data_IF_484855154846
#
_entry.id   IF_484855154846
#
_cell.length_a   1.000
_cell.length_b   1.000
_cell.length_c   1.000
_cell.angle_alpha   90.00
_cell.angle_beta   90.00
_cell.angle_gamma   90.00
#
_symmetry.space_group_name_H-M   'P 1'
#
loop_
_entity.id
_entity.type
_entity.pdbx_description
1 polymer ?
#
# COMPACT_ATOMS: atom_id res chain seq x y z
N UNK A 1 -36.23 -6.63 41.61
CA UNK A 1 -35.74 -6.01 40.18
C UNK A 1 -33.97 -6.10 41.07
N UNK A 2 -33.11 -6.93 40.45
CA UNK A 2 -31.77 -6.87 40.63
C UNK A 2 -31.23 -5.84 39.04
N UNK A 3 -30.34 -4.55 39.42
CA UNK A 3 -29.69 -4.10 38.06
C UNK A 3 -28.81 -4.48 37.58
N UNK A 4 -29.43 -5.16 36.51
CA UNK A 4 -28.23 -5.80 35.51
C UNK A 4 -26.96 -4.91 35.05
N UNK A 5 -25.90 -4.62 35.83
CA UNK A 5 -24.81 -3.53 35.55
C UNK A 5 -24.14 -4.35 34.41
N UNK A 6 -24.74 -3.80 33.26
CA UNK A 6 -23.68 -3.96 31.88
C UNK A 6 -22.59 -3.47 32.27
N UNK A 7 -21.96 -4.56 32.67
CA UNK A 7 -20.11 -4.06 31.88
C UNK A 7 -19.53 -4.25 30.99
N UNK A 8 -19.87 -3.04 29.95
CA UNK A 8 -19.72 -2.58 28.85
C UNK A 8 -18.27 -2.17 28.71
N UNK A 9 -17.42 -3.18 28.33
CA UNK A 9 -15.94 -2.96 28.08
C UNK A 9 -16.12 -1.14 27.44
N UNK A 10 -15.36 -0.75 27.78
CA UNK A 10 -14.32 0.73 26.57
C UNK A 10 -13.86 0.06 25.40
N UNK A 11 -14.06 0.46 24.72
CA UNK A 11 -13.61 0.84 23.72
C UNK A 11 -13.40 2.12 23.01
N UNK A 12 -12.14 1.94 22.34
CA UNK A 12 -11.44 3.97 21.98
C UNK A 12 -11.44 3.24 20.28
N UNK A 13 -11.51 4.41 19.70
CA UNK A 13 -11.66 4.06 18.32
C UNK A 13 -10.87 5.05 17.56
N UNK A 14 -9.48 4.81 17.15
CA UNK A 14 -8.53 5.14 16.00
C UNK A 14 -9.13 5.73 14.77
N UNK A 15 -9.10 6.55 14.16
CA UNK A 15 -9.59 6.49 12.76
C UNK A 15 -8.56 7.61 12.25
N UNK A 16 -7.90 7.15 10.73
CA UNK A 16 -7.32 7.82 9.87
C UNK A 16 -8.07 7.84 8.84
N UNK A 17 -7.27 8.72 7.70
CA UNK A 17 -8.59 8.52 6.23
C UNK A 17 -7.11 9.48 5.23
N UNK A 18 -7.43 9.11 4.33
CA UNK A 18 -6.02 9.26 3.31
C UNK A 18 -6.92 9.26 1.57
N UNK A 19 -6.34 10.05 0.73
CA UNK A 19 -6.72 9.81 -0.30
C UNK A 19 -5.82 9.06 -1.58
N UNK A 20 -6.22 8.32 -1.99
CA UNK A 20 -5.00 7.68 -2.88
C UNK A 20 -4.93 8.31 -3.86
N UNK A 21 -3.29 8.94 -4.31
CA UNK A 21 -3.22 9.30 -5.53
C UNK A 21 -3.02 8.49 -6.34
N UNK A 22 -4.23 8.02 -7.61
CA UNK A 22 -4.54 7.31 -8.64
C UNK A 22 -3.44 8.35 -9.27
N UNK A 23 -2.19 8.35 -10.38
CA UNK A 23 -1.65 9.25 -11.20
C UNK A 23 -2.19 10.01 -12.07
N UNK A 24 -2.27 11.07 -11.83
CA UNK A 24 -2.67 12.10 -12.54
C UNK A 24 -2.88 12.19 -14.16
N UNK A 25 -3.78 11.28 -14.68
CA UNK A 25 -4.08 11.10 -15.88
C UNK A 25 -3.59 12.35 -16.98
N UNK A 26 -3.57 13.33 -16.09
CA UNK A 26 -3.30 15.06 -17.16
C UNK A 26 -2.18 15.28 -17.98
N UNK A 27 -0.93 14.71 -17.44
CA UNK A 27 0.75 14.97 -18.41
C UNK A 27 0.90 13.53 -18.98
N UNK A 28 1.03 12.46 -18.57
CA UNK A 28 1.39 11.22 -19.21
C UNK A 28 0.20 10.63 -20.03
N UNK A 29 -0.68 10.69 -19.85
CA UNK A 29 -2.01 9.97 -20.74
C UNK A 29 -2.63 11.01 -22.22
N UNK A 30 -1.65 11.71 -21.87
CA UNK A 30 -1.27 12.68 -23.55
C UNK A 30 -0.12 12.52 -23.90
N UNK A 31 0.87 11.64 -23.52
CA UNK A 31 2.20 11.61 -24.02
C UNK A 31 1.87 9.28 -24.37
N UNK A 32 1.21 9.17 -23.20
CA UNK A 32 1.11 7.65 -23.90
C UNK A 32 0.12 7.44 -24.49
N UNK A 33 -1.17 8.34 -24.87
CA UNK A 33 -2.08 8.71 -26.34
C UNK A 33 -1.31 8.73 -27.21
N UNK A 34 -0.47 9.29 -27.66
CA UNK A 34 0.93 9.92 -28.60
C UNK A 34 1.61 8.95 -28.53
N UNK A 35 2.36 8.03 -27.75
CA UNK A 35 3.02 6.61 -27.86
C UNK A 35 2.06 5.96 -28.52
N UNK A 36 0.79 5.75 -28.31
CA UNK A 36 0.04 4.31 -28.47
C UNK A 36 -0.47 4.75 -30.05
N UNK A 37 -0.67 5.98 -30.44
CA UNK A 37 -0.36 6.03 -32.07
C UNK A 37 0.76 5.88 -32.77
N UNK A 38 1.78 5.65 -32.18
CA UNK A 38 3.08 5.42 -32.66
C UNK A 38 3.16 3.59 -33.09
N UNK A 39 2.51 2.93 -32.21
CA UNK A 39 2.67 1.80 -31.68
C UNK A 39 2.93 1.07 -30.55
N UNK A 40 3.81 2.27 -29.61
CA UNK A 40 4.18 2.24 -28.44
C UNK A 40 3.40 1.65 -27.09
N UNK A 41 3.31 0.62 -26.78
CA UNK A 41 2.80 0.13 -25.52
C UNK A 41 3.27 0.20 -23.90
N UNK A 42 3.01 1.45 -23.73
CA UNK A 42 3.63 1.85 -22.11
C UNK A 42 3.61 0.71 -21.30
N UNK A 43 4.19 -0.13 -20.47
CA UNK A 43 4.07 -1.25 -19.55
C UNK A 43 3.97 0.00 -18.29
N UNK A 44 2.89 -0.25 -17.79
CA UNK A 44 2.50 0.55 -16.36
C UNK A 44 1.16 1.56 -16.45
N UNK A 45 0.82 1.41 -17.86
CA UNK A 45 -0.57 2.69 -18.06
C UNK A 45 -1.75 2.45 -17.10
N UNK A 46 -1.96 0.72 -16.76
CA UNK A 46 -3.14 0.22 -16.53
C UNK A 46 -3.32 0.97 -14.87
N UNK A 47 -4.59 1.66 -14.76
CA UNK A 47 -4.55 2.61 -13.54
C UNK A 47 -5.64 1.81 -12.50
N UNK A 48 -5.43 0.62 -12.20
CA UNK A 48 -6.27 -0.20 -11.24
C UNK A 48 -5.12 0.09 -10.22
N UNK A 49 -3.98 -0.25 -9.83
CA UNK A 49 -2.89 -0.45 -9.00
C UNK A 49 -2.74 0.71 -7.71
N UNK A 50 -3.74 1.60 -8.51
CA UNK A 50 -4.09 2.95 -7.39
C UNK A 50 -5.38 3.18 -6.89
N UNK A 51 -6.26 2.28 -7.32
CA UNK A 51 -7.63 2.34 -6.60
C UNK A 51 -7.91 2.51 -5.15
N UNK A 52 -8.70 3.12 -4.77
CA UNK A 52 -9.26 2.85 -3.71
C UNK A 52 -9.12 1.52 -3.00
N UNK A 53 -10.11 0.82 -3.96
CA UNK A 53 -10.27 -0.65 -3.80
C UNK A 53 -8.97 -1.47 -3.63
N UNK A 54 -8.35 -1.23 -4.32
CA UNK A 54 -6.95 -1.65 -4.24
C UNK A 54 -6.57 -1.26 -2.77
N UNK A 55 -6.50 -0.17 -2.36
CA UNK A 55 -5.46 -0.13 -1.16
C UNK A 55 -6.63 -0.56 -0.03
N UNK A 56 -8.29 -0.49 0.08
CA UNK A 56 -8.89 -1.58 0.70
C UNK A 56 -8.35 -3.27 0.67
N UNK A 57 -8.12 -3.58 -0.63
CA UNK A 57 -7.62 -5.00 -0.93
C UNK A 57 -6.37 -5.04 0.15
N UNK A 58 -5.33 -4.28 -0.19
CA UNK A 58 -4.01 -4.02 0.32
C UNK A 58 -3.95 -4.14 2.05
N UNK A 59 -4.88 -3.29 2.57
CA UNK A 59 -5.03 -2.87 4.05
C UNK A 59 -5.35 -4.31 4.89
N UNK A 60 -6.43 -5.04 4.15
CA UNK A 60 -6.82 -6.64 4.24
C UNK A 60 -6.03 -7.46 3.61
N UNK A 61 -4.80 -7.77 3.04
CA UNK A 61 -3.85 -8.76 2.81
C UNK A 61 -3.25 -9.25 3.93
N UNK A 62 -2.78 -10.40 3.53
CA UNK A 62 -2.41 -11.39 4.56
C UNK A 62 -1.31 -10.63 4.94
N UNK A 63 -0.65 -10.29 3.93
CA UNK A 63 1.01 -9.41 3.96
C UNK A 63 1.11 -8.55 4.83
N UNK A 64 0.80 -7.66 5.00
CA UNK A 64 0.22 -6.29 5.46
C UNK A 64 -0.46 -6.79 6.85
N UNK A 65 -0.89 -7.77 7.27
CA UNK A 65 -1.63 -8.51 8.49
C UNK A 65 -0.56 -8.69 9.67
N UNK A 66 0.49 -9.74 8.31
CA UNK A 66 1.66 -10.64 8.69
C UNK A 66 2.60 -9.81 9.33
N UNK A 67 2.81 -8.50 8.51
CA UNK A 67 3.88 -7.79 9.06
C UNK A 67 3.25 -7.33 10.24
N UNK A 68 2.78 -6.83 10.90
CA UNK A 68 1.97 -6.04 11.80
C UNK A 68 1.99 -6.98 13.40
N UNK A 69 1.98 -8.53 12.97
CA UNK A 69 1.69 -9.62 13.88
C UNK A 69 3.63 -9.66 13.88
N UNK A 70 4.12 -10.02 12.92
CA UNK A 70 5.57 -10.43 13.32
C UNK A 70 6.51 -9.29 13.67
N UNK A 71 6.35 -8.00 13.54
CA UNK A 71 6.94 -6.79 13.95
C UNK A 71 6.53 -5.88 14.99
N UNK A 72 5.64 -6.26 15.48
CA UNK A 72 4.47 -5.54 16.44
C UNK A 72 3.98 -4.33 16.20
N UNK A 73 3.11 -3.76 17.03
CA UNK A 73 2.81 -2.46 16.56
C UNK A 73 3.70 -1.60 17.81
N UNK A 74 4.35 -0.20 17.59
CA UNK A 74 5.18 0.79 18.26
C UNK A 74 3.27 1.75 18.79
N UNK A 75 3.59 1.45 19.90
CA UNK A 75 2.39 2.69 20.72
C UNK A 75 3.25 3.68 21.66
N UNK A 76 2.71 4.64 21.69
CA UNK A 76 3.22 6.00 21.87
C UNK A 76 2.45 6.83 23.03
N UNK A 77 2.54 6.57 24.02
CA UNK A 77 2.28 7.32 25.58
C UNK A 77 2.69 8.46 25.56
N UNK A 78 2.22 9.43 26.36
CA UNK A 78 2.75 11.06 27.09
C UNK A 78 4.05 10.59 27.94
N UNK A 79 4.38 9.05 28.53
CA UNK A 79 5.19 8.76 28.92
C UNK A 79 6.04 7.56 28.68
N UNK A 80 5.89 7.10 27.59
CA UNK A 80 6.96 5.97 27.19
C UNK A 80 5.97 6.10 25.74
N UNK A 81 8.04 5.20 25.02
CA UNK A 81 7.56 5.09 23.69
C UNK A 81 7.63 2.99 23.86
N UNK A 82 6.81 2.31 23.79
CA UNK A 82 6.90 1.15 23.55
C UNK A 82 6.56 -0.13 22.10
N UNK A 83 6.78 -1.13 22.10
CA UNK A 83 6.36 -1.82 20.98
C UNK A 83 5.74 -3.00 22.01
N UNK A 84 4.43 -2.88 21.37
CA UNK A 84 3.31 -4.35 21.86
C UNK A 84 3.24 -5.55 20.87
N UNK A 85 3.37 -6.86 21.42
CA UNK A 85 3.21 -7.43 21.12
C UNK A 85 1.61 -8.17 20.61
N UNK A 86 0.88 -8.01 19.49
CA UNK A 86 -0.30 -8.08 19.00
C UNK A 86 -0.82 -9.17 19.89
N UNK A 87 -0.19 -10.44 19.98
CA UNK A 87 -0.47 -11.86 20.23
C UNK A 87 -0.31 -11.73 22.19
N UNK A 88 0.22 -11.16 22.90
CA UNK A 88 0.59 -11.08 23.94
C UNK A 88 -0.96 -10.26 24.47
N UNK A 89 -1.12 -8.74 23.36
CA UNK A 89 -2.14 -8.13 24.34
C UNK A 89 -3.39 -8.70 23.62
N UNK A 90 -3.92 -9.28 22.96
CA UNK A 90 -5.12 -10.41 22.45
C UNK A 90 -4.96 -11.87 23.52
N UNK A 91 -3.88 -11.97 24.12
CA UNK A 91 -4.49 -13.28 25.04
C UNK A 91 -3.91 -14.28 24.37
N UNK A 92 -3.64 -14.53 23.25
CA UNK A 92 -2.98 -15.83 22.59
C UNK A 92 -2.77 -16.32 23.09
N UNK A 93 -3.12 -17.53 23.96
CA UNK A 93 -1.78 -18.51 24.31
C UNK A 93 -2.03 -19.47 23.52
N UNK A 94 -0.91 -21.13 23.91
CA UNK A 94 -0.82 -22.08 23.44
C UNK A 94 -0.52 -22.02 22.06
N UNK A 95 -0.39 -23.12 21.37
CA UNK A 95 -0.04 -23.43 20.05
C UNK A 95 1.41 -22.99 19.41
N UNK A 96 1.80 -22.94 18.40
CA UNK A 96 2.83 -22.91 17.63
C UNK A 96 2.83 -21.18 17.32
N UNK A 97 3.85 -20.92 16.89
CA UNK A 97 3.85 -19.55 16.51
C UNK A 97 3.09 -19.02 15.26
N UNK A 98 3.38 -20.03 14.52
CA UNK A 98 2.64 -19.93 13.23
C UNK A 98 0.83 -20.12 13.55
N UNK A 99 0.71 -21.07 14.26
CA UNK A 99 -0.89 -20.76 14.64
C UNK A 99 -0.98 -19.59 15.35
N UNK A 100 -0.53 -19.08 16.50
CA UNK A 100 -0.68 -18.01 17.05
C UNK A 100 -0.69 -16.65 16.09
N UNK A 101 0.01 -16.73 15.17
CA UNK A 101 0.17 -15.69 14.04
C UNK A 101 -1.03 -15.74 13.51
N UNK A 102 -1.61 -16.75 12.71
CA UNK A 102 -2.77 -16.78 12.34
C UNK A 102 -4.39 -16.47 13.00
N UNK A 103 -4.61 -16.43 14.45
CA UNK A 103 -5.35 -16.30 15.34
C UNK A 103 -5.00 -15.02 15.85
N UNK A 104 -4.08 -14.52 15.87
CA UNK A 104 -3.81 -12.83 15.98
C UNK A 104 -4.03 -12.21 14.85
N UNK A 105 -3.91 -12.29 13.37
CA UNK A 105 -4.41 -11.66 12.48
C UNK A 105 -5.97 -11.94 12.37
N UNK A 106 -6.66 -12.85 12.54
CA UNK A 106 -7.63 -13.00 12.62
C UNK A 106 -8.39 -11.97 13.19
N UNK A 107 -8.05 -11.90 15.05
CA UNK A 107 -8.14 -10.54 15.83
C UNK A 107 -7.88 -9.29 14.90
N UNK A 108 -6.89 -9.10 14.50
CA UNK A 108 -6.74 -7.61 13.71
C UNK A 108 -8.16 -7.40 12.80
N UNK A 109 -7.78 -8.58 11.92
CA UNK A 109 -9.41 -8.15 11.00
C UNK A 109 -10.68 -7.67 11.64
N UNK A 110 -11.04 -8.20 12.49
CA UNK A 110 -11.99 -8.37 13.82
C UNK A 110 -11.73 -6.86 13.81
N UNK A 111 -10.40 -6.10 14.28
CA UNK A 111 -10.65 -4.80 14.80
C UNK A 111 -10.30 -3.46 14.19
N UNK A 112 -9.80 -4.01 12.26
CA UNK A 112 -9.61 -2.92 11.77
C UNK A 112 -10.65 -3.06 10.51
N UNK A 113 -11.28 -1.78 10.47
CA UNK A 113 -12.39 -1.24 9.52
C UNK A 113 -12.07 -0.59 8.62
N UNK A 114 -11.97 -0.79 7.24
CA UNK A 114 -11.57 -0.35 5.88
C UNK A 114 -12.91 0.18 5.39
N UNK A 115 -13.11 1.43 4.82
CA UNK A 115 -14.70 1.93 4.25
C UNK A 115 -13.92 2.45 3.18
N UNK A 116 -15.00 2.85 1.60
CA UNK A 116 -14.24 3.68 0.54
C UNK A 116 -15.71 4.96 0.39
N UNK A 117 -15.16 5.85 0.51
CA UNK A 117 -16.17 7.17 0.11
C UNK A 117 -16.16 7.24 -1.41
N UNK A 118 -17.39 6.32 -1.65
CA UNK A 118 -17.70 6.35 -3.46
C UNK A 118 -18.05 7.53 -4.27
N UNK A 119 -17.63 8.67 -3.47
CA UNK A 119 -18.28 10.29 -4.32
C UNK A 119 -16.90 10.72 -4.35
N UNK A 120 -16.02 10.01 -3.29
CA UNK A 120 -14.74 11.02 -3.27
C UNK A 120 -12.59 10.22 -3.25
N UNK A 121 -13.70 8.56 -2.90
CA UNK A 121 -12.29 7.75 -3.73
C UNK A 121 -11.55 8.08 -2.17
N UNK A 122 -11.99 8.84 -1.29
CA UNK A 122 -10.84 8.71 0.24
C UNK A 122 -11.34 7.70 1.08
N UNK A 123 -10.14 6.65 1.00
CA UNK A 123 -10.05 5.81 1.97
C UNK A 123 -9.79 5.95 3.30
N UNK A 124 -10.66 5.75 3.95
CA UNK A 124 -11.18 5.32 5.27
C UNK A 124 -10.87 4.30 6.71
N UNK A 125 -9.69 3.98 7.07
CA UNK A 125 -9.31 3.26 8.47
C UNK A 125 -9.26 3.52 9.78
N UNK A 126 -10.40 2.92 10.51
CA UNK A 126 -10.87 2.92 11.86
C UNK A 126 -10.13 1.63 12.52
N UNK A 127 -10.00 1.81 13.36
CA UNK A 127 -8.83 0.68 14.24
C UNK A 127 -9.84 1.04 15.83
N UNK A 128 -10.66 -0.56 16.33
CA UNK A 128 -11.06 -0.32 17.21
C UNK A 128 -10.84 -1.00 18.49
N UNK A 129 -10.09 -0.96 19.51
CA UNK A 129 -9.43 -1.83 20.59
C UNK A 129 -9.87 -1.49 22.16
N UNK A 130 -9.31 -2.10 23.50
CA UNK A 130 -9.91 -1.65 24.35
C UNK A 130 -8.60 -0.92 24.81
N UNK A 131 -8.02 -0.77 24.46
CA UNK A 131 -6.76 0.38 24.98
C UNK A 131 -6.72 1.48 23.55
N UNK A 132 -6.84 2.54 24.01
CA UNK A 132 -6.48 4.02 22.95
C UNK A 132 -5.49 4.25 22.00
N UNK A 133 -4.10 4.00 22.91
CA UNK A 133 -2.66 4.14 22.30
C UNK A 133 -2.30 3.18 21.60
N UNK A 134 -3.13 1.88 21.68
CA UNK A 134 -2.81 0.75 20.74
C UNK A 134 -4.15 0.77 19.64
N UNK A 135 -4.60 1.51 19.54
CA UNK A 135 -5.60 1.43 18.67
C UNK A 135 -5.02 2.72 17.71
N UNK A 136 -4.51 3.70 18.23
CA UNK A 136 -3.74 4.71 17.59
C UNK A 136 -2.49 3.77 16.75
N UNK A 137 -1.75 3.14 17.63
CA UNK A 137 -0.66 2.65 17.18
C UNK A 137 -0.75 1.96 16.05
N UNK A 138 -2.00 1.03 16.05
CA UNK A 138 -2.48 0.11 14.97
C UNK A 138 -2.62 0.83 13.58
N UNK A 139 -3.49 1.90 13.85
CA UNK A 139 -3.67 2.61 12.45
C UNK A 139 -2.58 3.55 12.21
N UNK A 140 -1.75 3.88 13.01
CA UNK A 140 -0.35 4.64 11.88
C UNK A 140 0.85 3.35 11.42
N UNK A 141 0.77 1.94 11.99
CA UNK A 141 1.64 1.14 11.94
C UNK A 141 0.87 0.80 10.19
N UNK A 142 -0.42 0.76 9.83
CA UNK A 142 -1.16 0.27 8.51
C UNK A 142 -0.70 1.86 8.05
N UNK A 143 -0.37 2.63 8.39
CA UNK A 143 -0.68 4.22 7.39
C UNK A 143 1.25 4.06 6.95
N UNK A 144 1.98 3.29 7.99
CA UNK A 144 3.13 3.31 7.26
C UNK A 144 3.53 2.64 6.52
N UNK A 145 2.54 1.30 6.64
CA UNK A 145 3.03 0.03 5.92
C UNK A 145 2.47 0.33 4.44
N UNK A 146 0.95 1.40 4.19
CA UNK A 146 1.12 1.40 2.65
C UNK A 146 1.76 2.90 2.25
N UNK A 147 2.17 3.52 2.96
CA UNK A 147 3.19 4.19 2.51
C UNK A 147 4.43 3.61 2.22
N UNK A 148 5.43 3.47 3.04
CA UNK A 148 6.49 2.29 2.65
C UNK A 148 6.10 1.68 1.07
N UNK A 149 4.92 0.62 0.71
CA UNK A 149 4.26 0.28 -0.49
C UNK A 149 4.04 0.63 -1.45
N UNK A 150 3.90 1.95 -1.19
CA UNK A 150 3.72 3.31 -2.20
C UNK A 150 5.30 3.66 -2.66
N UNK A 151 5.62 4.10 -1.84
CA UNK A 151 7.39 4.44 -2.39
C UNK A 151 8.38 3.32 -2.93
N UNK A 152 8.38 1.99 -2.68
CA UNK A 152 8.89 0.93 -3.31
C UNK A 152 8.53 0.62 -4.53
N UNK A 153 6.93 0.84 -5.01
CA UNK A 153 6.00 0.45 -5.95
C UNK A 153 6.42 1.82 -7.00
N UNK A 154 6.61 3.04 -6.68
CA UNK A 154 7.20 4.48 -7.29
C UNK A 154 8.88 4.07 -7.88
N UNK A 155 9.40 3.38 -6.69
CA UNK A 155 10.64 3.40 -7.34
C UNK A 155 11.01 2.41 -8.12
N UNK A 156 10.03 1.08 -7.80
CA UNK A 156 9.89 0.20 -9.11
C UNK A 156 9.91 0.47 -10.39
N UNK A 157 8.81 1.15 -10.47
CA UNK A 157 8.08 1.50 -11.93
C UNK A 157 8.82 3.12 -12.51
N UNK A 158 9.81 3.54 -11.64
CA UNK A 158 10.45 4.75 -12.12
C UNK A 158 11.69 4.29 -12.98
N UNK A 159 12.55 3.15 -11.72
CA UNK A 159 13.53 1.98 -12.53
C UNK A 159 13.08 1.50 -13.77
N UNK A 160 11.92 0.96 -13.72
CA UNK A 160 11.34 -0.17 -14.87
C UNK A 160 11.23 0.87 -15.91
N UNK A 161 10.44 1.95 -16.18
CA UNK A 161 10.85 3.22 -17.00
C UNK A 161 12.06 4.18 -17.63
N UNK A 162 13.07 3.88 -16.55
CA UNK A 162 14.51 4.42 -16.90
C UNK A 162 15.06 3.33 -18.15
N UNK A 163 14.88 2.03 -17.53
CA UNK A 163 15.65 0.79 -17.88
C UNK A 163 15.18 0.25 -19.28
N UNK A 164 13.19 0.69 -19.63
CA UNK A 164 13.40 0.83 -20.65
C UNK A 164 13.76 2.00 -22.03
N UNK A 165 13.72 3.21 -21.13
CA UNK A 165 14.02 4.69 -21.91
C UNK A 165 15.45 4.02 -22.42
N UNK A 166 16.63 3.31 -21.34
CA UNK A 166 17.75 3.73 -21.82
C UNK A 166 17.70 2.39 -23.27
N UNK A 167 17.01 1.26 -23.05
CA UNK A 167 17.58 0.42 -23.82
C UNK A 167 16.57 0.89 -25.50
N UNK A 168 15.52 1.55 -25.51
CA UNK A 168 14.94 2.35 -26.58
C UNK A 168 16.07 3.34 -27.15
N UNK A 169 16.96 4.31 -26.40
CA UNK A 169 17.70 5.07 -26.50
C UNK A 169 18.64 4.36 -27.63
N UNK A 170 19.44 3.06 -27.13
CA UNK A 170 20.58 2.20 -27.56
C UNK A 170 20.11 1.87 -29.32
N UNK A 171 18.58 1.13 -29.00
CA UNK A 171 18.37 0.67 -30.16
C UNK A 171 18.18 1.97 -31.61
N UNK A 172 17.44 2.73 -31.28
CA UNK A 172 17.13 3.84 -32.36
C UNK A 172 19.15 4.36 -32.22
N UNK A 173 19.72 4.59 -31.75
CA UNK A 173 21.25 4.99 -32.19
C UNK A 173 21.58 3.64 -32.93
N UNK A 174 21.59 2.64 -32.54
CA UNK A 174 21.75 1.61 -33.72
C UNK A 174 21.17 1.65 -34.75
N UNK A 175 20.15 1.81 -34.89
CA UNK A 175 18.86 2.30 -36.17
C UNK A 175 19.70 3.20 -36.86
N UNK A 176 19.88 4.55 -36.15
CA UNK A 176 20.51 5.51 -37.13
C UNK A 176 21.92 5.42 -37.82
N UNK A 177 22.36 4.95 -36.85
CA UNK A 177 24.04 4.41 -37.85
C UNK A 177 23.54 3.61 -38.85
N UNK A 178 22.83 2.67 -38.77
CA UNK A 178 22.64 1.94 -40.06
C UNK A 178 21.69 2.83 -41.47
N UNK A 179 21.28 3.81 -41.34
CA UNK A 179 20.50 4.04 -42.10
C UNK A 179 21.43 5.39 -42.63
N UNK A 180 22.56 5.92 -41.73
CA UNK A 180 23.70 6.68 -42.04
C UNK A 180 24.73 5.97 -43.16
N UNK A 181 25.24 4.81 -42.79
CA UNK A 181 26.00 4.13 -43.62
C UNK A 181 25.02 3.66 -44.43
N UNK A 182 23.60 3.16 -44.73
CA UNK A 182 23.20 3.19 -45.59
C UNK A 182 23.12 4.07 -46.78
N UNK A 183 23.32 5.65 -46.23
CA UNK A 183 22.54 6.86 -47.11
C UNK A 183 24.12 6.86 -47.81
N UNK A 184 25.28 6.73 -47.07
CA UNK A 184 26.86 7.22 -47.36
C UNK A 184 26.80 5.74 -48.56
N UNK A 185 26.60 4.67 -48.55
CA UNK A 185 26.86 3.36 -49.44
C UNK A 185 25.98 4.79 -51.11
N UNK A 186 25.03 4.94 -50.43
CA UNK A 186 24.39 5.37 -51.96
C UNK A 186 24.68 6.59 -52.50
N UNK A 187 25.17 7.25 -51.98
CA UNK A 187 26.23 8.74 -52.42
C UNK A 187 27.48 8.41 -53.08
N UNK A 188 28.11 7.53 -52.92
CA UNK A 188 29.49 7.36 -53.21
C UNK A 188 28.64 6.64 -54.45
#
# INVERSE_FOLDING_TARGET
TLPIALTTKVEYRASASFLPHGGEQGGLAGAAGLAAQFGFSIPGSGGSERSPEFYQELLNSREILDGLVRDGVRVVTPTQETTVNLAEHFEIEGGTSAERGQVTRRRLVDVVEVSIGRETGIVSLGVQTDDAALSAGIAWALLDLISAFDLETRQSEASAERIFAEERLRQLQVELATVEDSLRVFLD
#
